data_IF_974955201215
#
_entry.id   IF_974955201215
#
_cell.length_a   1.000
_cell.length_b   1.000
_cell.length_c   1.000
_cell.angle_alpha   90.00
_cell.angle_beta   90.00
_cell.angle_gamma   90.00
#
_symmetry.space_group_name_H-M   'P 1'
#
loop_
_entity.id
_entity.type
_entity.pdbx_description
1 polymer ?
#
# COMPACT_ATOMS: atom_id res chain seq x y z
N UNK A 1 0.54 35.91 -20.99
CA UNK A 1 0.91 35.35 -22.03
C UNK A 1 0.86 33.74 -21.96
N UNK A 2 -0.02 33.16 -22.58
CA UNK A 2 -0.71 32.18 -22.88
C UNK A 2 -0.63 31.35 -21.69
N UNK A 3 -1.91 30.62 -21.32
CA UNK A 3 -2.48 29.65 -20.89
C UNK A 3 -1.89 28.56 -21.91
N UNK A 4 -1.12 27.42 -21.71
CA UNK A 4 -1.12 26.26 -22.00
C UNK A 4 -1.52 24.89 -21.91
N UNK A 5 -2.59 24.98 -22.18
CA UNK A 5 -3.80 23.79 -22.17
C UNK A 5 -3.07 22.21 -22.49
N UNK A 6 -2.73 21.70 -20.97
CA UNK A 6 -2.16 20.51 -21.39
C UNK A 6 -3.28 19.33 -20.82
N UNK A 7 -4.14 19.05 -21.59
CA UNK A 7 -4.77 16.94 -21.80
C UNK A 7 -4.59 16.67 -20.73
N UNK A 8 -6.59 16.67 -20.13
CA UNK A 8 -6.69 15.50 -19.53
C UNK A 8 -6.07 14.28 -19.57
N UNK A 9 -5.71 13.41 -18.92
CA UNK A 9 -5.55 12.18 -19.41
C UNK A 9 -6.80 11.38 -17.75
N UNK A 10 -8.27 11.54 -18.36
CA UNK A 10 -8.70 11.10 -17.58
C UNK A 10 -8.50 9.44 -17.45
N UNK A 11 -7.94 8.96 -16.28
CA UNK A 11 -7.50 7.81 -16.40
C UNK A 11 -8.83 6.42 -16.07
N UNK A 12 -9.38 5.89 -16.87
CA UNK A 12 -10.55 5.74 -17.11
C UNK A 12 -10.18 4.10 -15.89
N UNK A 13 -11.15 3.95 -14.64
CA UNK A 13 -11.14 2.32 -13.98
C UNK A 13 -11.90 1.55 -15.06
N UNK A 14 -10.77 0.97 -16.41
CA UNK A 14 -11.26 -0.17 -17.09
C UNK A 14 -10.40 -1.15 -16.72
N UNK A 15 -11.92 -2.06 -15.90
CA UNK A 15 -11.76 -3.10 -15.76
C UNK A 15 -11.25 -4.30 -17.28
N UNK A 16 -10.32 -3.98 -17.22
CA UNK A 16 -9.70 -5.10 -18.19
C UNK A 16 -9.69 -6.48 -17.92
N UNK A 17 -11.02 -7.14 -18.07
CA UNK A 17 -11.30 -8.52 -18.01
C UNK A 17 -10.48 -8.87 -19.73
N UNK A 18 -9.35 -9.22 -19.37
CA UNK A 18 -8.75 -9.34 -20.99
C UNK A 18 -8.09 -10.71 -21.10
N UNK A 19 -8.31 -11.77 -20.75
CA UNK A 19 -7.52 -12.59 -21.15
C UNK A 19 -6.45 -13.08 -22.42
N UNK A 20 -5.33 -12.41 -23.25
CA UNK A 20 -4.79 -13.60 -23.85
C UNK A 20 -3.37 -12.86 -24.02
N UNK A 21 -2.40 -14.08 -23.32
CA UNK A 21 -1.03 -13.65 -23.59
C UNK A 21 -0.55 -14.65 -23.17
N UNK A 22 -0.18 -16.07 -24.22
CA UNK A 22 -0.01 -17.19 -24.62
C UNK A 22 1.13 -17.42 -23.48
N UNK A 23 1.24 -18.60 -22.08
CA UNK A 23 1.98 -18.93 -21.33
C UNK A 23 1.68 -21.00 -21.61
N UNK A 24 1.56 -21.31 -22.64
CA UNK A 24 1.23 -22.82 -22.88
C UNK A 24 2.36 -23.78 -21.90
N UNK A 25 1.28 -23.96 -20.67
CA UNK A 25 2.65 -24.59 -19.95
C UNK A 25 1.98 -24.80 -18.48
N UNK A 26 1.00 -26.43 -18.48
CA UNK A 26 0.31 -26.29 -16.72
C UNK A 26 -1.26 -25.30 -16.59
N UNK A 27 -2.19 -26.44 -16.89
CA UNK A 27 -3.34 -25.77 -16.63
C UNK A 27 -3.62 -25.84 -15.14
N UNK A 28 -2.77 -25.95 -13.98
CA UNK A 28 -3.10 -25.64 -12.46
C UNK A 28 -2.41 -24.90 -12.34
N UNK A 29 -0.99 -23.64 -12.63
CA UNK A 29 -0.48 -22.69 -12.25
C UNK A 29 -1.45 -21.68 -12.92
N UNK A 30 -1.87 -21.48 -14.31
CA UNK A 30 -2.52 -20.61 -14.35
C UNK A 30 -3.73 -19.86 -13.46
N UNK A 31 -4.27 -20.94 -13.04
CA UNK A 31 -5.02 -21.01 -11.65
C UNK A 31 -4.89 -20.05 -10.02
N UNK A 32 -3.41 -19.91 -9.44
CA UNK A 32 -3.49 -19.04 -8.47
C UNK A 32 -2.78 -17.72 -8.83
N UNK A 33 -2.02 -17.78 -10.00
CA UNK A 33 -1.55 -16.49 -10.55
C UNK A 33 -2.83 -15.54 -11.06
N UNK A 34 -3.59 -15.92 -11.68
CA UNK A 34 -5.07 -15.50 -12.81
C UNK A 34 -5.75 -14.73 -11.64
N UNK A 35 -5.92 -15.81 -10.34
CA UNK A 35 -7.28 -15.82 -9.10
C UNK A 35 -6.74 -14.94 -8.34
N UNK A 36 -5.37 -15.50 -7.48
CA UNK A 36 -5.01 -15.32 -6.23
C UNK A 36 -4.00 -14.03 -6.33
N UNK A 37 -3.62 -13.66 -7.35
CA UNK A 37 -2.53 -12.35 -7.42
C UNK A 37 -3.22 -11.03 -7.89
N UNK A 38 -4.09 -11.41 -9.22
CA UNK A 38 -4.60 -10.60 -9.29
C UNK A 38 -5.05 -8.84 -8.47
N UNK A 39 -5.36 -8.82 -7.22
CA UNK A 39 -5.47 -7.96 -6.41
C UNK A 39 -3.93 -7.14 -6.28
N UNK A 40 -3.03 -7.69 -6.32
CA UNK A 40 -1.99 -7.37 -6.16
C UNK A 40 -0.76 -6.83 -6.90
N UNK A 41 -1.45 -7.24 -8.61
CA UNK A 41 -0.81 -7.24 -9.64
C UNK A 41 0.09 -5.52 -10.04
N UNK A 42 -0.68 -4.67 -9.83
CA UNK A 42 -0.58 -3.24 -9.66
C UNK A 42 0.12 -2.73 -8.77
N UNK A 43 0.84 -3.72 -7.63
CA UNK A 43 1.79 -3.31 -6.44
C UNK A 43 3.06 -3.78 -6.73
N UNK A 44 3.12 -4.43 -7.60
CA UNK A 44 4.61 -5.36 -8.28
C UNK A 44 5.89 -4.62 -8.14
N UNK A 45 5.45 -3.46 -8.45
CA UNK A 45 6.50 -2.36 -8.39
C UNK A 45 6.66 -1.72 -7.54
N UNK A 46 6.12 -1.47 -6.52
CA UNK A 46 6.25 -0.98 -4.81
C UNK A 46 4.60 -0.17 -4.69
N UNK A 47 5.19 0.72 -3.76
CA UNK A 47 3.96 1.31 -3.72
C UNK A 47 3.38 2.73 -4.80
N UNK A 48 2.07 2.34 -4.94
CA UNK A 48 1.92 3.83 -6.53
C UNK A 48 2.37 4.98 -5.67
N UNK A 49 2.74 5.95 -6.64
CA UNK A 49 2.85 7.16 -6.25
C UNK A 49 1.20 7.62 -6.42
N UNK A 50 1.45 9.19 -5.58
CA UNK A 50 0.27 9.76 -5.57
C UNK A 50 0.42 11.08 -6.53
N UNK A 51 -1.12 11.10 -7.29
CA UNK A 51 -0.74 12.28 -8.36
C UNK A 51 -1.05 13.52 -7.51
N UNK A 52 0.02 14.54 -8.02
CA UNK A 52 -0.36 15.80 -6.94
C UNK A 52 0.36 15.81 -5.96
N UNK A 53 1.17 14.49 -5.32
CA UNK A 53 1.59 14.59 -3.72
C UNK A 53 2.38 15.81 -3.87
N UNK A 54 3.20 16.68 -4.41
CA UNK A 54 4.14 17.19 -4.37
C UNK A 54 3.22 18.97 -4.28
N UNK A 55 1.97 19.12 -4.56
CA UNK A 55 1.29 20.29 -4.26
C UNK A 55 0.45 20.05 -2.85
N UNK A 56 0.22 18.88 -2.20
CA UNK A 56 -0.39 18.56 -0.78
C UNK A 56 1.04 18.88 0.53
N UNK A 57 0.19 19.45 1.10
CA UNK A 57 1.02 19.81 2.96
C UNK A 57 1.24 18.60 3.33
N UNK A 58 2.42 18.59 4.07
CA UNK A 58 3.06 17.14 4.71
C UNK A 58 1.76 16.14 5.29
N UNK A 59 1.13 17.31 6.17
CA UNK A 59 -0.07 16.24 6.74
C UNK A 59 -0.83 15.43 5.39
N UNK A 60 -1.19 16.09 4.20
CA UNK A 60 -2.11 15.62 3.49
C UNK A 60 -1.82 14.73 2.89
N UNK A 61 0.13 15.00 2.58
CA UNK A 61 1.27 13.70 1.79
C UNK A 61 1.11 12.20 2.67
N UNK A 62 0.90 12.88 3.93
CA UNK A 62 1.21 12.09 5.14
C UNK A 62 -0.44 10.46 5.20
N UNK A 63 -1.49 11.51 5.33
CA UNK A 63 -2.41 10.98 5.06
C UNK A 63 -3.29 9.87 3.48
N UNK A 64 -2.44 10.76 2.67
CA UNK A 64 -2.96 10.05 1.43
C UNK A 64 -2.17 9.17 1.10
N UNK A 65 -0.36 8.90 1.42
CA UNK A 65 0.26 7.70 1.63
C UNK A 65 -0.32 6.84 2.54
N UNK A 66 -1.14 6.93 3.88
CA UNK A 66 -1.50 6.12 4.57
C UNK A 66 -2.64 5.15 3.96
N UNK A 67 -4.21 5.96 3.28
CA UNK A 67 -5.19 5.08 2.53
C UNK A 67 -4.46 4.39 1.40
N UNK A 68 -4.01 4.58 0.73
CA UNK A 68 -3.37 4.19 -0.33
C UNK A 68 -2.63 2.87 -0.02
N UNK A 69 -1.59 3.22 1.35
CA UNK A 69 -1.05 1.84 1.97
C UNK A 69 -2.27 0.53 2.50
N UNK A 70 -3.48 1.25 2.71
CA UNK A 70 -4.72 0.51 3.55
C UNK A 70 -5.36 -0.14 2.22
N UNK A 71 -5.20 0.91 1.52
CA UNK A 71 -5.96 -0.29 0.02
C UNK A 71 -5.24 -1.11 -0.75
N UNK A 72 -3.13 -0.97 -0.33
CA UNK A 72 -2.70 -2.65 -0.31
C UNK A 72 -3.08 -2.99 0.37
N UNK A 73 -2.99 -3.11 1.71
CA UNK A 73 -3.08 -4.20 2.78
C UNK A 73 -4.32 -4.98 2.58
N UNK A 74 -5.40 -4.34 2.23
CA UNK A 74 -6.42 -5.00 1.76
C UNK A 74 -6.52 -5.90 0.43
N UNK A 75 -5.68 -5.68 -0.73
CA UNK A 75 -5.33 -6.50 -1.45
C UNK A 75 -4.36 -7.38 -1.08
N UNK A 76 -3.63 -7.43 0.17
CA UNK A 76 -3.00 -8.57 0.12
C UNK A 76 -3.74 -9.40 1.36
N UNK A 77 -4.56 -9.09 1.99
CA UNK A 77 -5.63 -9.98 2.78
C UNK A 77 -6.27 -10.37 1.95
N UNK A 78 -7.02 -10.03 0.80
CA UNK A 78 -7.88 -10.99 -0.52
C UNK A 78 -7.15 -12.07 -0.57
N UNK A 79 -5.66 -11.79 -1.27
CA UNK A 79 -4.59 -12.81 -1.42
C UNK A 79 -4.45 -14.00 -0.69
N UNK A 80 -4.26 -13.50 0.68
CA UNK A 80 -4.17 -14.82 2.01
C UNK A 80 -5.35 -15.37 1.78
N UNK A 81 -6.79 -14.21 1.78
CA UNK A 81 -7.91 -15.30 1.80
C UNK A 81 -8.34 -16.12 0.47
N UNK A 82 -8.11 -16.10 -0.48
CA UNK A 82 -7.72 -16.93 -1.73
C UNK A 82 -7.09 -17.85 -1.56
N UNK A 83 -5.62 -17.67 -1.32
CA UNK A 83 -4.82 -19.09 -0.67
C UNK A 83 -4.86 -19.68 0.07
N UNK A 84 -5.83 -19.89 1.20
CA UNK A 84 -6.07 -20.41 2.39
C UNK A 84 -7.52 -21.04 1.96
N UNK A 85 -8.31 -20.79 0.86
CA UNK A 85 -9.47 -21.50 0.06
C UNK A 85 -9.37 -22.16 -0.77
N UNK A 86 -7.79 -22.38 -1.26
CA UNK A 86 -7.39 -23.12 -2.20
C UNK A 86 -6.73 -24.04 -1.70
N UNK A 87 -6.20 -23.99 -0.20
CA UNK A 87 -5.33 -25.30 0.34
C UNK A 87 -6.63 -25.98 0.94
N UNK A 88 -7.88 -25.67 1.54
CA UNK A 88 -8.64 -26.26 1.87
C UNK A 88 -9.30 -27.04 1.19
N UNK A 89 -9.34 -26.34 -0.31
CA UNK A 89 -10.41 -27.27 -1.66
C UNK A 89 -9.58 -28.75 -2.17
N UNK A 90 -8.36 -28.18 -2.60
CA UNK A 90 -7.95 -29.31 -3.18
C UNK A 90 -6.98 -30.55 -3.22
N UNK A 91 -6.68 -30.52 -1.72
CA UNK A 91 -6.00 -31.40 -1.24
C UNK A 91 -4.06 -31.44 -1.47
N UNK A 92 -3.58 -32.09 -1.05
CA UNK A 92 -2.13 -31.65 -1.02
C UNK A 92 -1.14 -31.92 -2.02
N UNK A 93 -1.02 -32.34 -3.21
CA UNK A 93 -0.06 -33.18 -3.59
C UNK A 93 0.56 -32.58 -4.98
N UNK A 94 -0.46 -32.00 -5.90
CA UNK A 94 0.14 -31.18 -7.22
C UNK A 94 -0.10 -30.28 -7.44
N UNK A 95 -0.59 -29.02 -6.90
CA UNK A 95 -1.18 -27.89 -6.65
C UNK A 95 -0.16 -26.88 -6.10
N UNK A 96 0.41 -27.32 -5.30
CA UNK A 96 2.18 -26.16 -4.05
C UNK A 96 2.92 -26.10 -4.91
N UNK A 97 3.59 -26.32 -6.06
CA UNK A 97 4.53 -25.43 -6.73
C UNK A 97 4.31 -24.13 -6.57
N UNK A 98 2.79 -24.18 -7.31
CA UNK A 98 2.26 -22.68 -8.04
C UNK A 98 2.27 -22.18 -6.88
N UNK A 99 1.51 -22.71 -5.76
CA UNK A 99 0.98 -21.98 -4.37
C UNK A 99 2.15 -21.49 -3.71
N UNK A 100 3.28 -22.17 -3.73
CA UNK A 100 4.34 -21.66 -2.90
C UNK A 100 5.25 -20.62 -4.13
N UNK A 101 5.25 -20.37 -5.09
CA UNK A 101 6.01 -19.74 -5.93
C UNK A 101 4.79 -18.18 -5.66
N UNK A 102 3.76 -18.44 -6.07
CA UNK A 102 3.05 -16.98 -5.89
C UNK A 102 3.17 -16.68 -4.52
N UNK A 103 2.74 -17.51 -3.90
CA UNK A 103 3.53 -17.04 -2.28
C UNK A 103 4.41 -16.24 -2.06
N UNK A 104 5.35 -16.50 -2.28
CA UNK A 104 6.79 -16.34 -1.73
C UNK A 104 6.42 -14.41 -3.15
N UNK A 105 6.11 -14.65 -4.32
CA UNK A 105 5.94 -13.21 -5.10
C UNK A 105 5.31 -12.42 -4.12
N UNK A 106 4.47 -13.03 -3.69
CA UNK A 106 3.26 -12.15 -2.23
C UNK A 106 3.91 -11.68 -1.65
N UNK A 107 5.02 -12.39 -0.99
CA UNK A 107 5.92 -11.89 0.59
C UNK A 107 6.88 -10.77 -0.11
N UNK A 108 7.33 -11.13 -1.11
CA UNK A 108 8.41 -10.21 -1.93
C UNK A 108 7.51 -8.83 -2.18
N UNK A 109 6.53 -8.63 -3.16
CA UNK A 109 5.54 -7.78 -2.86
C UNK A 109 5.59 -6.83 -1.75
N UNK A 110 5.14 -7.43 -0.86
CA UNK A 110 4.63 -6.78 0.24
C UNK A 110 5.96 -6.21 1.61
N UNK A 111 7.15 -7.36 1.37
CA UNK A 111 7.80 -6.57 2.35
C UNK A 111 8.40 -5.00 1.15
N UNK A 112 8.34 -5.22 -0.47
CA UNK A 112 8.63 -3.69 -1.11
C UNK A 112 8.25 -2.66 -0.35
N UNK A 113 6.58 -3.12 -0.43
CA UNK A 113 5.78 -1.78 -1.08
C UNK A 113 5.89 -1.57 0.96
N UNK A 114 5.86 -2.50 2.39
CA UNK A 114 5.75 -1.90 3.05
C UNK A 114 7.52 -1.10 4.06
N UNK A 115 8.21 -1.51 3.57
CA UNK A 115 9.51 -0.79 3.03
C UNK A 115 9.71 0.46 2.36
N UNK A 116 8.81 0.69 1.62
CA UNK A 116 8.64 2.12 0.56
C UNK A 116 7.81 2.97 1.50
N UNK A 117 6.62 2.32 2.21
CA UNK A 117 5.62 3.40 2.93
C UNK A 117 6.18 3.65 4.11
N UNK A 118 7.38 2.91 4.92
CA UNK A 118 7.79 3.19 6.00
C UNK A 118 8.85 4.37 5.68
N UNK A 119 9.60 4.20 4.52
CA UNK A 119 10.75 5.30 4.09
C UNK A 119 10.11 6.53 3.84
N UNK A 120 8.47 6.18 3.54
CA UNK A 120 7.86 7.85 3.20
C UNK A 120 7.69 7.98 4.30
N UNK A 121 6.51 7.82 5.31
CA UNK A 121 6.23 8.02 6.63
C UNK A 121 7.37 8.50 7.48
N UNK A 122 8.90 7.94 7.14
CA UNK A 122 9.95 8.67 8.18
C UNK A 122 10.36 9.65 7.78
N UNK A 123 10.57 10.27 5.84
CA UNK A 123 10.80 11.61 5.39
C UNK A 123 9.69 12.25 5.74
N UNK A 124 8.24 12.50 5.82
CA UNK A 124 7.40 13.40 5.62
C UNK A 124 7.53 13.50 7.26
N UNK A 125 7.35 12.43 8.67
CA UNK A 125 7.62 13.03 9.71
C UNK A 125 8.50 13.95 9.90
N UNK A 126 9.61 13.73 9.69
CA UNK A 126 10.48 14.65 9.81
C UNK A 126 10.14 16.13 9.23
N UNK A 127 9.82 15.91 7.76
CA UNK A 127 9.17 17.47 7.51
C UNK A 127 8.06 18.00 8.19
N UNK A 128 7.00 17.20 8.35
CA UNK A 128 5.58 17.90 9.16
C UNK A 128 6.37 18.53 10.95
N UNK A 129 7.21 17.46 11.21
CA UNK A 129 7.60 17.98 12.78
C UNK A 129 8.05 19.47 12.63
N UNK A 130 8.60 19.17 11.55
CA UNK A 130 10.09 20.87 11.60
C UNK A 130 9.10 21.68 11.67
N UNK A 131 8.01 21.78 11.05
CA UNK A 131 7.17 22.91 10.53
C UNK A 131 6.25 23.52 11.72
N UNK A 132 6.27 22.42 12.62
CA UNK A 132 5.34 22.53 13.88
C UNK A 132 6.47 23.17 15.48
N UNK A 133 7.27 23.40 15.54
CA UNK A 133 8.52 23.91 16.46
C UNK A 133 7.36 24.98 16.94
N UNK A 134 7.02 24.88 18.25
CA UNK A 134 6.14 26.11 18.93
C UNK A 134 7.21 27.23 19.75
N UNK A 135 6.96 28.55 18.65
CA UNK A 135 7.65 29.72 19.27
C UNK A 135 7.24 29.83 20.67
N UNK A 136 8.62 29.74 21.46
CA UNK A 136 8.50 29.76 23.35
C UNK A 136 8.08 31.34 23.78
N UNK A 137 7.14 31.23 23.90
CA UNK A 137 6.91 32.29 24.88
C UNK A 137 5.85 33.45 24.74
N UNK A 138 4.87 33.00 24.11
CA UNK A 138 4.06 33.86 24.05
C UNK A 138 2.63 33.45 24.21
N UNK A 139 1.65 34.15 24.79
CA UNK A 139 0.30 33.89 25.33
C UNK A 139 -0.66 34.13 23.82
N UNK A 140 -0.36 33.90 23.25
CA UNK A 140 -1.15 34.30 21.78
C UNK A 140 -1.99 33.66 21.29
N UNK A 141 -3.22 33.77 20.61
CA UNK A 141 -3.86 32.75 19.78
C UNK A 141 -3.24 32.37 19.11
N UNK A 142 -2.15 32.36 18.23
CA UNK A 142 -1.19 31.73 17.10
C UNK A 142 -0.70 30.24 18.09
N UNK A 143 -0.02 31.00 19.13
CA UNK A 143 0.42 29.22 20.06
C UNK A 143 -0.73 28.26 20.00
N UNK A 144 -2.10 28.77 20.55
CA UNK A 144 -2.57 27.47 20.47
C UNK A 144 -3.43 26.60 18.89
N UNK A 145 -3.35 27.55 17.91
CA UNK A 145 -3.60 27.05 16.52
C UNK A 145 -2.28 26.31 16.22
N UNK A 146 -0.78 26.74 16.57
CA UNK A 146 0.01 25.99 16.25
C UNK A 146 0.51 24.81 17.34
N UNK A 147 0.01 24.43 18.46
CA UNK A 147 -0.86 23.66 19.32
C UNK A 147 -1.71 22.35 18.67
N UNK A 148 -2.67 23.10 18.22
CA UNK A 148 -3.74 22.59 17.76
C UNK A 148 -3.45 21.91 16.31
N UNK A 149 -2.75 22.28 15.83
CA UNK A 149 -1.89 21.50 14.24
C UNK A 149 -1.28 20.66 14.67
N UNK A 150 -0.45 20.82 15.87
CA UNK A 150 1.11 19.88 16.52
C UNK A 150 0.07 18.87 16.93
N UNK A 151 -0.83 18.52 17.64
CA UNK A 151 -1.85 17.49 17.85
C UNK A 151 -2.68 16.78 16.77
N UNK A 152 -3.03 17.62 15.70
CA UNK A 152 -3.23 17.34 14.44
C UNK A 152 -2.49 15.96 13.73
N UNK A 153 -0.95 16.82 13.64
CA UNK A 153 -0.25 15.64 12.90
C UNK A 153 0.42 15.01 13.79
N UNK A 154 0.73 14.90 15.11
CA UNK A 154 0.81 13.45 16.08
C UNK A 154 -0.43 12.60 15.60
N UNK A 155 -1.50 13.07 15.62
CA UNK A 155 -2.53 11.92 15.67
C UNK A 155 -2.57 11.05 14.17
N UNK A 156 -2.48 12.06 12.86
CA UNK A 156 -2.04 11.42 11.92
C UNK A 156 -0.53 10.45 11.30
N UNK A 157 0.26 10.80 12.38
CA UNK A 157 1.35 10.25 12.53
C UNK A 157 1.63 8.62 12.96
N UNK A 158 0.50 8.94 14.31
CA UNK A 158 0.05 7.94 15.17
C UNK A 158 -1.07 6.86 14.34
N UNK A 159 -1.89 7.58 13.71
CA UNK A 159 -2.53 6.66 12.21
C UNK A 159 -1.92 5.81 11.92
N UNK A 160 -0.85 6.17 11.15
CA UNK A 160 0.10 5.59 9.91
C UNK A 160 0.68 4.84 10.56
N UNK A 161 1.84 4.70 11.63
CA UNK A 161 2.08 3.81 12.51
C UNK A 161 0.77 2.44 12.58
N UNK A 162 -0.14 2.98 13.12
CA UNK A 162 -0.95 1.51 13.47
C UNK A 162 -1.48 0.58 12.42
N UNK A 163 -1.15 1.66 11.32
CA UNK A 163 -1.45 0.69 9.60
C UNK A 163 0.09 -0.04 9.62
N UNK A 164 0.90 0.30 9.64
CA UNK A 164 2.05 0.04 9.87
C UNK A 164 2.49 -1.55 10.63
N UNK A 165 1.90 -0.99 12.09
CA UNK A 165 2.09 -2.51 12.89
C UNK A 165 0.72 -3.31 12.18
N UNK A 166 -0.52 -3.24 12.04
CA UNK A 166 -1.04 -3.85 11.39
C UNK A 166 -0.65 -4.68 9.95
N UNK A 167 -0.06 -4.11 9.20
CA UNK A 167 0.61 -4.84 7.80
C UNK A 167 1.24 -5.59 8.56
N UNK A 168 2.45 -5.70 9.58
CA UNK A 168 3.41 -6.49 10.11
C UNK A 168 2.78 -7.40 10.39
N UNK A 169 1.52 -7.94 11.04
CA UNK A 169 0.98 -8.62 11.61
C UNK A 169 0.47 -9.82 10.12
N UNK A 170 -0.01 -9.12 9.48
CA UNK A 170 -0.22 -9.56 8.29
C UNK A 170 0.98 -10.26 6.89
N UNK A 171 1.84 -9.46 7.42
CA UNK A 171 3.16 -10.20 6.82
C UNK A 171 4.03 -11.63 7.65
N UNK A 172 3.68 -11.30 8.53
CA UNK A 172 4.19 -12.79 9.65
C UNK A 172 2.59 -14.04 9.25
N UNK A 173 1.31 -13.41 9.09
CA UNK A 173 0.75 -14.71 8.51
C UNK A 173 1.27 -15.25 7.09
N UNK A 174 1.70 -14.16 6.02
CA UNK A 174 1.88 -14.64 4.79
C UNK A 174 3.39 -15.44 4.95
N UNK A 175 4.20 -15.05 5.19
CA UNK A 175 5.26 -15.92 6.06
C UNK A 175 5.02 -17.32 6.55
N UNK A 176 4.00 -17.61 7.35
CA UNK A 176 4.14 -18.73 8.12
C UNK A 176 2.64 -19.68 7.14
N UNK A 177 2.36 -19.00 5.80
CA UNK A 177 1.68 -20.17 4.40
C UNK A 177 3.07 -20.28 3.74
N UNK A 178 3.66 -19.60 3.84
CA UNK A 178 4.98 -19.70 2.64
C UNK A 178 6.24 -20.99 2.98
N UNK A 179 5.98 -21.38 4.09
CA UNK A 179 6.82 -22.28 5.05
C UNK A 179 6.24 -23.51 5.38
#
# INVERSE_FOLDING_TARGET
MMFSKGRLAALVIGVAVGSTGAFAGDTASVSYEGTCLAPIAAYKDGLPAIDGAAEMSADQQIVATTDMFRTVLAAFAEVQACHQGLVDKDGADEKFASLYAGTRETSRVFEKVQGEFEAKIEEMSASALSGVAPAAGADSEADLAAEAQTFNTMEILMDSYMVLERSQELGKKLLKVSG
#
